data_IF_002478996851
#
_entry.id   IF_002478996851
#
_cell.length_a   1.000
_cell.length_b   1.000
_cell.length_c   1.000
_cell.angle_alpha   90.00
_cell.angle_beta   90.00
_cell.angle_gamma   90.00
#
_symmetry.space_group_name_H-M   'P 1'
#
loop_
_entity.id
_entity.type
_entity.pdbx_description
1 polymer ?
#
# COMPACT_ATOMS: atom_id res chain seq x y z
N UNK A 1 -36.42 9.06 -21.17
CA UNK A 1 -35.29 8.52 -20.05
C UNK A 1 -34.95 8.76 -18.20
N UNK A 2 -36.22 7.76 -18.03
CA UNK A 2 -36.03 7.35 -16.63
C UNK A 2 -36.12 6.20 -15.59
N UNK A 3 -35.74 4.86 -16.81
CA UNK A 3 -35.72 3.45 -16.65
C UNK A 3 -34.50 2.21 -16.22
N UNK A 4 -32.84 3.33 -16.51
CA UNK A 4 -32.05 2.81 -16.30
C UNK A 4 -31.46 2.62 -15.08
N UNK A 5 -31.86 3.01 -14.06
CA UNK A 5 -31.57 3.65 -12.54
C UNK A 5 -32.14 2.36 -11.86
N UNK A 6 -32.79 1.72 -12.23
CA UNK A 6 -33.76 0.59 -11.03
C UNK A 6 -33.38 -0.79 -10.96
N UNK A 7 -32.74 -1.32 -12.69
CA UNK A 7 -32.53 -2.62 -12.84
C UNK A 7 -31.26 -2.59 -11.84
N UNK A 8 -30.45 -1.88 -11.65
CA UNK A 8 -28.97 -2.78 -11.17
C UNK A 8 -29.14 -2.80 -9.65
N UNK A 9 -30.00 -2.23 -8.67
CA UNK A 9 -30.13 -2.34 -7.56
C UNK A 9 -31.09 -3.29 -6.73
N UNK A 10 -31.59 -4.04 -8.04
CA UNK A 10 -32.77 -5.33 -7.68
C UNK A 10 -31.96 -6.84 -7.32
N UNK A 11 -32.19 -6.82 -5.52
CA UNK A 11 -31.27 -7.98 -5.25
C UNK A 11 -32.10 -9.27 -5.16
N UNK A 12 -31.42 -9.93 -5.84
CA UNK A 12 -31.95 -11.19 -5.81
C UNK A 12 -32.98 -11.89 -4.38
N UNK A 13 -34.31 -12.57 -4.27
CA UNK A 13 -34.90 -13.02 -3.45
C UNK A 13 -34.13 -14.16 -2.67
N UNK A 14 -33.94 -15.22 -3.55
CA UNK A 14 -32.83 -15.95 -3.66
C UNK A 14 -31.37 -15.55 -2.79
N UNK A 15 -30.77 -15.69 -1.49
CA UNK A 15 -29.89 -15.15 -0.57
C UNK A 15 -28.35 -16.39 -1.17
N UNK A 16 -28.60 -17.34 -1.98
CA UNK A 16 -27.74 -18.27 -2.21
C UNK A 16 -26.48 -17.99 -2.85
N UNK A 17 -26.70 -16.90 -3.55
CA UNK A 17 -25.50 -16.55 -4.50
C UNK A 17 -24.64 -15.15 -3.64
N UNK A 18 -25.16 -14.93 -2.67
CA UNK A 18 -24.45 -13.90 -1.35
C UNK A 18 -23.47 -14.04 -0.46
N UNK A 19 -23.78 -15.86 0.24
CA UNK A 19 -23.03 -16.18 0.92
C UNK A 19 -21.09 -16.82 -0.08
N UNK A 20 -21.23 -17.44 -1.04
CA UNK A 20 -19.93 -17.17 -1.61
C UNK A 20 -19.64 -16.05 -2.06
N UNK A 21 -20.45 -15.39 -2.66
CA UNK A 21 -19.72 -13.74 -3.33
C UNK A 21 -19.12 -12.99 -1.86
N UNK A 22 -19.64 -13.60 -0.55
CA UNK A 22 -18.74 -12.73 0.58
C UNK A 22 -17.59 -13.78 1.01
N UNK A 23 -17.43 -14.60 0.14
CA UNK A 23 -16.59 -15.39 0.91
C UNK A 23 -15.43 -15.14 -0.03
N UNK A 24 -15.76 -15.15 -1.24
CA UNK A 24 -14.88 -14.41 -2.34
C UNK A 24 -14.30 -13.19 -2.18
N UNK A 25 -15.15 -12.16 -1.40
CA UNK A 25 -14.46 -10.82 -1.13
C UNK A 25 -13.83 -10.95 -0.06
N UNK A 26 -14.37 -11.71 1.10
CA UNK A 26 -12.99 -11.91 2.44
C UNK A 26 -11.93 -12.59 1.86
N UNK A 27 -11.95 -13.32 1.14
CA UNK A 27 -10.65 -13.66 1.05
C UNK A 27 -9.51 -12.65 -0.01
N UNK A 28 -10.16 -12.24 -0.97
CA UNK A 28 -9.48 -10.92 -1.51
C UNK A 28 -8.82 -9.91 -0.58
N UNK A 29 -9.90 -9.39 0.19
CA UNK A 29 -9.55 -8.38 1.44
C UNK A 29 -8.54 -9.10 2.18
N UNK A 30 -8.59 -10.05 2.91
CA UNK A 30 -7.44 -10.82 3.33
C UNK A 30 -5.85 -10.45 2.64
N UNK A 31 -5.94 -10.66 1.36
CA UNK A 31 -5.19 -10.72 0.44
C UNK A 31 -4.16 -9.44 0.33
N UNK A 32 -5.49 -8.63 0.43
CA UNK A 32 -4.66 -6.95 -0.07
C UNK A 32 -4.67 -6.48 1.48
N UNK A 33 -4.67 -6.85 2.18
CA UNK A 33 -4.49 -6.24 3.53
C UNK A 33 -2.93 -7.13 3.95
N UNK A 34 -2.48 -8.23 3.67
CA UNK A 34 -1.38 -8.62 3.77
C UNK A 34 -0.51 -8.67 3.02
N UNK A 35 -0.54 -8.23 1.72
CA UNK A 35 0.26 -7.48 0.13
C UNK A 35 0.55 -6.30 1.27
N UNK A 36 -0.24 -5.17 0.99
CA UNK A 36 -0.22 -3.90 2.02
C UNK A 36 0.60 -4.18 2.89
N UNK A 37 0.75 -4.93 4.14
CA UNK A 37 1.54 -5.15 4.93
C UNK A 37 2.68 -5.73 4.94
N UNK A 38 2.78 -6.48 3.68
CA UNK A 38 4.18 -6.83 3.38
C UNK A 38 5.32 -5.79 2.53
N UNK A 39 4.06 -4.53 1.96
CA UNK A 39 5.02 -3.98 1.34
C UNK A 39 5.16 -2.43 2.37
N UNK A 40 4.16 -2.18 3.28
CA UNK A 40 4.88 -1.23 3.96
C UNK A 40 6.23 -1.67 4.96
N UNK A 41 6.31 -3.16 5.60
CA UNK A 41 7.50 -3.87 6.02
C UNK A 41 8.68 -3.12 5.11
N UNK A 42 8.51 -3.76 3.82
CA UNK A 42 9.42 -3.56 3.17
C UNK A 42 10.27 -2.18 2.56
N UNK A 43 8.76 -1.34 2.44
CA UNK A 43 9.10 0.11 2.24
C UNK A 43 9.96 0.77 3.75
N UNK A 44 9.31 0.76 4.84
CA UNK A 44 10.36 1.13 5.85
C UNK A 44 11.75 0.53 5.84
N UNK A 45 12.51 -0.81 5.63
CA UNK A 45 13.40 -1.24 5.26
C UNK A 45 14.23 -0.61 4.39
N UNK A 46 13.78 -0.14 3.27
CA UNK A 46 14.39 0.41 2.43
C UNK A 46 14.84 2.33 2.76
N UNK A 47 13.58 2.70 3.49
CA UNK A 47 13.76 4.07 4.41
C UNK A 47 14.86 4.02 5.07
N UNK A 48 14.79 3.27 6.26
CA UNK A 48 16.25 3.38 6.88
C UNK A 48 17.49 3.17 6.29
N UNK A 49 17.58 2.30 5.47
CA UNK A 49 19.10 2.15 4.66
C UNK A 49 19.37 3.13 3.58
N UNK A 50 17.82 4.09 3.23
CA UNK A 50 18.37 5.03 2.30
C UNK A 50 18.72 6.53 3.27
N UNK A 51 18.11 6.86 4.55
CA UNK A 51 18.36 7.66 5.17
C UNK A 51 19.96 7.67 6.17
N UNK A 52 20.21 6.12 6.25
CA UNK A 52 21.93 6.05 6.29
C UNK A 52 22.94 6.33 4.73
N UNK A 53 22.53 5.77 3.96
CA UNK A 53 23.52 6.36 3.05
C UNK A 53 23.53 8.11 2.87
N UNK A 54 22.60 8.86 3.15
CA UNK A 54 22.28 9.93 2.84
C UNK A 54 23.32 10.62 4.03
N UNK A 55 22.94 10.00 5.61
CA UNK A 55 23.96 10.59 6.23
C UNK A 55 25.08 10.47 6.20
N UNK A 56 25.75 9.58 5.66
CA UNK A 56 27.29 9.17 5.34
C UNK A 56 27.66 10.35 4.36
N UNK A 57 26.83 10.29 2.91
CA UNK A 57 27.34 11.15 2.31
C UNK A 57 26.89 12.83 2.56
N UNK A 58 26.63 13.32 3.83
CA UNK A 58 26.51 14.27 4.11
C UNK A 58 27.85 14.51 4.95
N UNK A 59 28.08 13.54 5.87
CA UNK A 59 29.21 13.25 6.43
C UNK A 59 30.63 13.50 6.05
N UNK A 60 30.80 13.08 4.82
CA UNK A 60 32.10 12.74 3.63
C UNK A 60 31.93 14.46 3.00
N UNK A 61 30.73 14.96 2.52
CA UNK A 61 30.97 16.48 2.48
C UNK A 61 31.35 17.32 2.86
N UNK A 62 30.47 16.94 4.36
CA UNK A 62 30.86 18.12 5.38
C UNK A 62 32.54 18.57 6.11
N UNK A 63 33.34 16.99 5.70
CA UNK A 63 35.03 16.89 6.61
C UNK A 63 35.40 17.57 4.88
N UNK A 64 35.15 17.13 3.86
CA UNK A 64 35.34 17.45 2.57
C UNK A 64 35.77 19.73 2.94
N UNK A 65 34.36 19.81 3.03
CA UNK A 65 34.40 21.41 3.45
C UNK A 65 35.50 22.05 4.34
N UNK A 66 35.44 21.58 5.32
CA UNK A 66 35.71 21.86 6.74
C UNK A 66 37.57 21.46 6.09
N UNK A 67 37.95 20.75 5.55
CA UNK A 67 39.32 20.42 4.78
C UNK A 67 40.06 21.52 4.31
N UNK A 68 38.94 21.95 3.14
CA UNK A 68 39.01 23.18 2.14
C UNK A 68 39.12 24.82 2.69
N UNK A 69 38.52 25.07 3.99
CA UNK A 69 38.57 25.95 4.59
C UNK A 69 39.22 26.29 5.64
N UNK A 70 40.79 25.42 5.63
CA UNK A 70 41.89 25.11 6.36
C UNK A 70 42.90 25.83 5.76
#
# INVERSE_FOLDING_TARGET
>A
MKHLMYQFLYFPEDKSGYVPAAFEFLIMLILCIVVFTVFRKISKKQEMKSKELEARILSEKNNTNNQQNI
#
